data_IF_017972880608
#
_entry.id   IF_017972880608
#
_cell.length_a   1.000
_cell.length_b   1.000
_cell.length_c   1.000
_cell.angle_alpha   90.00
_cell.angle_beta   90.00
_cell.angle_gamma   90.00
#
_symmetry.space_group_name_H-M   'P 1'
#
loop_
_entity.id
_entity.type
_entity.pdbx_description
1 polymer ?
#
# COMPACT_ATOMS: atom_id res chain seq x y z
N UNK A 1 -6.79 -13.87 13.73
CA UNK A 1 -6.28 -14.76 13.42
C UNK A 1 -5.20 -14.28 12.33
N UNK A 2 -3.51 -15.08 12.64
CA UNK A 2 -2.43 -13.70 11.65
C UNK A 2 -2.81 -15.60 10.24
N UNK A 3 -3.11 -14.99 9.27
CA UNK A 3 -2.75 -15.85 8.47
C UNK A 3 -1.23 -15.90 7.72
N UNK A 4 -0.91 -17.45 8.04
CA UNK A 4 0.50 -18.08 7.93
C UNK A 4 0.67 -18.03 6.23
N UNK A 5 1.40 -16.90 5.43
CA UNK A 5 1.33 -16.71 4.31
C UNK A 5 2.67 -17.76 3.96
N UNK A 6 2.11 -18.60 3.33
CA UNK A 6 3.40 -19.82 2.95
C UNK A 6 4.58 -18.53 2.53
N UNK A 7 5.68 -19.41 2.47
CA UNK A 7 7.57 -18.90 2.78
C UNK A 7 7.54 -18.83 1.32
N UNK A 8 6.69 -19.64 0.06
CA UNK A 8 6.81 -19.18 -1.33
C UNK A 8 6.35 -17.55 -1.77
N UNK A 9 5.21 -17.72 -1.20
CA UNK A 9 4.64 -16.43 -1.22
C UNK A 9 5.26 -14.96 -0.81
N UNK A 10 5.74 -15.47 0.38
CA UNK A 10 6.66 -13.89 0.69
C UNK A 10 7.89 -13.62 0.08
N UNK A 11 8.66 -14.71 -0.11
CA UNK A 11 9.42 -14.53 -0.75
C UNK A 11 9.45 -13.76 -2.59
N UNK A 12 8.53 -14.54 -3.29
CA UNK A 12 7.81 -13.68 -3.96
C UNK A 12 7.22 -12.29 -4.42
N UNK A 13 6.74 -11.96 -2.74
CA UNK A 13 6.13 -10.07 -2.26
C UNK A 13 7.54 -9.51 -2.03
N UNK A 14 8.85 -9.96 -1.36
CA UNK A 14 9.63 -9.28 -0.98
C UNK A 14 10.76 -9.43 -2.23
N UNK A 15 11.02 -10.33 -3.41
CA UNK A 15 11.15 -9.77 -4.61
C UNK A 15 10.43 -8.86 -5.59
N UNK A 16 9.08 -8.76 -5.57
CA UNK A 16 8.10 -7.91 -5.92
C UNK A 16 8.69 -6.39 -5.66
N UNK A 17 8.53 -6.22 -3.83
CA UNK A 17 9.03 -4.86 -3.50
C UNK A 17 10.71 -4.52 -3.89
N UNK A 18 11.63 -5.25 -4.25
CA UNK A 18 12.88 -4.94 -4.60
C UNK A 18 12.72 -4.49 -5.48
N UNK A 19 11.75 -5.03 -6.48
CA UNK A 19 11.90 -4.66 -8.13
C UNK A 19 11.47 -2.97 -8.06
N UNK A 20 10.13 -3.28 -6.90
CA UNK A 20 9.20 -1.93 -7.33
C UNK A 20 10.43 -0.46 -6.15
N UNK A 21 11.00 -0.65 -5.62
CA UNK A 21 12.70 0.11 -4.76
C UNK A 21 12.90 0.49 -5.88
N UNK A 22 13.53 -0.35 -6.73
CA UNK A 22 14.64 -0.08 -7.63
C UNK A 22 14.35 0.64 -8.98
N UNK A 23 12.73 0.67 -9.29
CA UNK A 23 11.93 1.58 -10.27
C UNK A 23 11.80 2.94 -9.62
N UNK A 24 11.55 3.03 -8.55
CA UNK A 24 11.54 4.15 -7.34
C UNK A 24 12.68 5.18 -7.46
N UNK A 25 13.70 4.71 -7.03
CA UNK A 25 15.15 5.05 -7.38
C UNK A 25 15.31 5.55 -8.72
N UNK A 26 15.49 4.85 -9.29
CA UNK A 26 15.15 5.44 -10.94
C UNK A 26 14.45 5.93 -11.93
N UNK A 27 13.03 6.00 -11.12
CA UNK A 27 12.20 6.77 -11.55
C UNK A 27 12.73 8.37 -11.10
N UNK A 28 13.09 8.70 -9.63
CA UNK A 28 13.61 10.21 -9.07
C UNK A 28 14.49 10.41 -9.81
N UNK A 29 15.35 9.41 -10.40
CA UNK A 29 16.60 9.78 -10.85
C UNK A 29 16.28 10.14 -12.33
N UNK A 30 15.94 9.18 -12.68
CA UNK A 30 15.05 10.55 -14.34
C UNK A 30 14.46 11.64 -14.43
N UNK A 31 13.56 11.80 -12.82
CA UNK A 31 13.09 12.88 -12.75
C UNK A 31 13.68 13.82 -12.50
N UNK A 32 14.90 14.12 -11.80
CA UNK A 32 15.50 15.00 -10.32
C UNK A 32 16.87 14.99 -11.38
N UNK A 33 17.41 14.01 -12.11
CA UNK A 33 18.68 13.88 -12.53
C UNK A 33 19.21 13.03 -12.10
N UNK A 34 20.42 12.22 -12.22
CA UNK A 34 21.49 10.84 -11.98
C UNK A 34 22.26 11.50 -11.17
N UNK A 35 22.77 11.30 -10.08
CA UNK A 35 23.78 11.69 -8.87
C UNK A 35 24.91 11.92 -9.51
N UNK A 36 25.98 12.49 -9.13
CA UNK A 36 27.08 12.57 -9.44
C UNK A 36 28.27 11.93 -8.86
N UNK A 37 29.37 11.34 -9.28
CA UNK A 37 29.95 10.29 -8.83
C UNK A 37 30.71 11.40 -7.72
N UNK A 38 31.24 11.21 -6.63
CA UNK A 38 32.40 11.47 -5.84
C UNK A 38 33.42 10.60 -5.26
N UNK A 39 34.17 11.48 -4.98
CA UNK A 39 35.49 10.21 -4.34
C UNK A 39 35.72 10.68 -2.84
N UNK A 40 36.63 10.01 -2.55
CA UNK A 40 37.22 10.13 -1.12
C UNK A 40 36.90 11.07 -0.18
N UNK A 41 36.85 12.20 -0.78
CA UNK A 41 37.10 13.55 -0.22
C UNK A 41 35.84 14.42 -0.44
N UNK A 42 34.80 13.34 -0.85
CA UNK A 42 33.59 14.42 -1.08
C UNK A 42 33.02 15.30 -2.33
N UNK A 43 34.38 15.22 -3.17
CA UNK A 43 34.10 15.86 -4.19
C UNK A 43 33.92 15.29 -5.74
N UNK A 44 33.67 15.91 -6.37
CA UNK A 44 32.83 15.31 -7.57
C UNK A 44 33.77 15.30 -8.27
N UNK A 45 33.90 13.52 -8.88
CA UNK A 45 34.84 13.30 -10.00
C UNK A 45 34.73 13.73 -10.92
N UNK A 46 35.93 14.53 -12.12
CA UNK A 46 36.11 14.97 -13.18
C UNK A 46 36.39 14.03 -14.25
N UNK A 47 35.85 14.05 -15.34
CA UNK A 47 36.83 13.27 -16.54
C UNK A 47 37.83 13.91 -17.30
N UNK A 48 38.85 13.50 -18.07
CA UNK A 48 40.03 13.88 -18.58
C UNK A 48 39.39 15.06 -19.24
N UNK A 49 38.59 15.79 -19.89
CA UNK A 49 37.93 16.52 -20.14
C UNK A 49 36.85 17.58 -19.11
N UNK A 50 37.75 17.55 -17.73
CA UNK A 50 36.68 18.59 -17.25
C UNK A 50 35.08 18.47 -16.81
N UNK A 51 34.80 17.51 -17.37
CA UNK A 51 33.49 17.21 -17.48
C UNK A 51 33.02 16.53 -15.81
N UNK A 52 32.16 16.23 -14.98
CA UNK A 52 31.60 16.01 -14.14
C UNK A 52 31.11 14.69 -14.46
N UNK A 53 31.43 13.67 -13.79
CA UNK A 53 30.81 12.27 -14.35
C UNK A 53 29.91 11.82 -13.35
N UNK A 54 29.20 11.26 -13.75
CA UNK A 54 27.34 10.35 -13.46
C UNK A 54 27.62 9.16 -12.46
N UNK A 55 27.46 9.08 -11.34
CA UNK A 55 27.57 7.93 -10.46
C UNK A 55 26.52 6.40 -11.20
N UNK A 56 27.33 5.83 -10.90
CA UNK A 56 26.27 4.38 -11.15
C UNK A 56 24.97 4.14 -11.19
N UNK A 57 24.68 3.89 -12.81
CA UNK A 57 23.12 3.14 -12.90
C UNK A 57 23.15 2.65 -13.48
N UNK A 58 22.09 1.45 -13.70
CA UNK A 58 21.99 0.54 -14.82
C UNK A 58 21.45 1.13 -16.10
N UNK A 59 22.25 0.32 -17.34
CA UNK A 59 22.10 0.45 -18.49
C UNK A 59 21.46 -0.49 -19.63
N UNK A 60 21.19 -1.45 -19.03
CA UNK A 60 20.12 -3.19 -19.66
C UNK A 60 19.96 -3.54 -18.97
N UNK A 61 18.88 -4.34 -18.55
CA UNK A 61 18.18 -5.08 -18.19
C UNK A 61 18.91 -6.19 -16.84
N UNK A 62 20.14 -6.57 -17.93
CA UNK A 62 20.98 -7.12 -17.22
C UNK A 62 21.34 -6.53 -15.80
N UNK A 63 21.94 -5.24 -16.18
CA UNK A 63 22.51 -4.24 -15.43
C UNK A 63 21.49 -4.22 -14.04
N UNK A 64 20.14 -3.67 -14.35
CA UNK A 64 19.38 -3.53 -13.65
C UNK A 64 19.12 -4.65 -12.66
N UNK A 65 19.24 -5.87 -13.26
CA UNK A 65 19.05 -7.26 -12.04
C UNK A 65 20.18 -7.48 -11.15
N UNK A 66 21.43 -6.83 -11.93
CA UNK A 66 22.45 -7.11 -11.03
C UNK A 66 22.86 -6.22 -9.59
N UNK A 67 22.16 -5.02 -10.12
CA UNK A 67 22.50 -3.83 -9.27
C UNK A 67 21.81 -3.80 -7.77
N UNK A 68 22.60 -3.32 -6.88
CA UNK A 68 22.63 -3.87 -5.42
C UNK A 68 22.87 -2.68 -4.62
N UNK A 69 22.91 -1.36 -5.61
CA UNK A 69 24.02 0.20 -5.00
C UNK A 69 25.10 -0.18 -4.70
N UNK A 70 26.07 -1.35 -4.21
CA UNK A 70 27.29 -1.48 -4.28
C UNK A 70 28.55 -0.77 -5.23
N UNK A 71 27.74 -0.77 -6.37
CA UNK A 71 28.41 0.16 -7.45
C UNK A 71 28.40 1.44 -7.36
N UNK A 72 27.57 2.08 -6.20
CA UNK A 72 27.49 3.41 -6.42
C UNK A 72 28.45 3.83 -5.46
N UNK A 73 28.95 5.60 -5.49
CA UNK A 73 29.41 5.98 -4.68
C UNK A 73 28.50 6.10 -3.02
N UNK A 74 29.84 5.82 -2.09
CA UNK A 74 29.40 6.54 -0.66
C UNK A 74 28.53 7.11 -0.31
N UNK A 75 28.17 8.07 -0.95
CA UNK A 75 27.62 9.19 -0.69
C UNK A 75 25.76 9.27 -1.37
N UNK A 76 25.89 8.13 -2.51
CA UNK A 76 25.05 7.75 -2.93
C UNK A 76 24.27 6.84 -2.84
N UNK A 77 25.21 5.59 -1.78
CA UNK A 77 24.48 4.15 -1.06
C UNK A 77 23.84 4.35 0.31
N UNK A 78 24.27 5.92 1.20
CA UNK A 78 23.72 6.14 2.17
C UNK A 78 22.34 6.70 2.18
N UNK A 79 21.97 7.50 0.87
CA UNK A 79 20.58 7.30 0.97
C UNK A 79 20.05 6.64 -0.06
N UNK A 80 20.33 5.74 -0.56
CA UNK A 80 19.85 4.34 -1.50
C UNK A 80 19.26 3.85 -0.38
N UNK A 81 17.77 3.24 -0.82
CA UNK A 81 16.77 2.22 0.06
C UNK A 81 17.66 1.24 -0.07
N UNK A 82 17.72 -0.01 1.09
CA UNK A 82 18.00 -1.09 0.92
C UNK A 82 17.66 -2.14 -0.33
N UNK A 83 18.56 -2.39 -1.25
CA UNK A 83 18.23 -2.89 -2.84
C UNK A 83 19.05 -4.35 -3.17
N UNK A 84 18.32 -5.42 -3.63
CA UNK A 84 19.01 -6.65 -3.48
C UNK A 84 19.45 -6.66 -5.09
N UNK A 85 20.40 -7.83 -5.19
CA UNK A 85 19.84 -8.21 -7.01
C UNK A 85 18.32 -9.19 -7.34
N UNK A 86 18.14 -9.20 -7.90
CA UNK A 86 16.95 -9.87 -8.93
C UNK A 86 17.64 -11.25 -9.62
N UNK A 87 16.71 -12.12 -9.49
CA UNK A 87 17.22 -13.20 -10.30
C UNK A 87 16.56 -13.34 -11.61
N UNK A 88 17.11 -13.91 -12.66
CA UNK A 88 17.20 -14.03 -14.14
C UNK A 88 15.52 -14.11 -14.88
N UNK A 89 14.68 -15.34 -13.86
CA UNK A 89 13.73 -15.38 -14.32
C UNK A 89 12.59 -14.47 -13.25
N UNK A 90 12.47 -13.71 -12.07
CA UNK A 90 11.73 -12.97 -11.51
C UNK A 90 11.29 -11.94 -11.99
N UNK A 91 12.43 -11.22 -13.22
CA UNK A 91 11.38 -9.95 -13.96
C UNK A 91 10.86 -10.81 -15.08
N UNK A 92 11.08 -11.96 -15.53
CA UNK A 92 10.73 -12.13 -16.45
C UNK A 92 9.19 -12.61 -16.43
N UNK A 93 8.88 -13.17 -15.58
CA UNK A 93 7.37 -13.56 -14.66
C UNK A 93 6.81 -12.31 -14.93
N UNK A 94 7.47 -11.39 -14.42
CA UNK A 94 6.44 -9.67 -14.41
C UNK A 94 6.37 -9.26 -15.61
N UNK A 95 6.02 -9.53 -16.58
CA UNK A 95 6.34 -8.79 -18.17
C UNK A 95 6.11 -7.33 -17.97
N UNK A 96 4.76 -6.79 -17.28
CA UNK A 96 4.62 -5.40 -16.74
C UNK A 96 5.51 -4.70 -16.70
N UNK A 97 6.36 -5.19 -15.57
CA UNK A 97 7.26 -4.72 -14.52
C UNK A 97 8.96 -4.62 -15.60
N UNK A 98 9.14 -5.61 -16.27
CA UNK A 98 9.69 -5.52 -17.47
C UNK A 98 9.64 -4.41 -18.60
N UNK A 99 8.88 -4.26 -19.08
CA UNK A 99 8.45 -3.51 -19.42
C UNK A 99 8.72 -1.76 -18.96
N UNK A 100 7.95 -1.58 -17.76
CA UNK A 100 8.74 -0.54 -16.96
C UNK A 100 9.46 -0.20 -16.98
N UNK A 101 10.86 -1.23 -16.67
CA UNK A 101 12.16 -0.84 -16.66
C UNK A 101 13.08 -0.81 -17.75
N UNK A 102 12.67 -1.31 -18.89
CA UNK A 102 12.70 -0.89 -20.03
C UNK A 102 12.90 0.70 -20.92
N UNK A 103 11.88 0.81 -20.68
CA UNK A 103 11.04 2.36 -20.95
C UNK A 103 12.15 3.25 -19.72
N UNK A 104 12.16 2.64 -18.63
CA UNK A 104 12.73 3.78 -17.65
C UNK A 104 14.37 4.27 -17.74
N UNK A 105 14.83 2.72 -17.88
CA UNK A 105 16.61 2.55 -18.81
C UNK A 105 16.20 4.27 -20.05
N UNK A 106 15.26 3.36 -20.87
CA UNK A 106 15.57 4.48 -21.92
C UNK A 106 15.47 5.84 -21.94
N UNK A 107 14.81 5.89 -20.50
CA UNK A 107 14.63 7.41 -20.49
C UNK A 107 15.66 7.97 -19.39
N UNK A 108 16.48 7.26 -18.82
CA UNK A 108 17.85 7.18 -17.78
C UNK A 108 18.98 7.47 -18.87
N UNK A 109 19.00 6.84 -20.13
CA UNK A 109 20.51 7.30 -20.90
C UNK A 109 19.92 8.46 -21.57
N UNK A 110 18.99 8.81 -22.19
CA UNK A 110 18.87 10.33 -22.64
C UNK A 110 18.68 11.50 -21.46
N UNK A 111 18.27 11.30 -19.98
CA UNK A 111 19.07 12.29 -19.20
C UNK A 111 20.70 11.99 -18.30
N UNK A 112 21.01 10.41 -18.68
CA UNK A 112 22.26 11.01 -18.10
C UNK A 112 23.20 11.48 -19.53
N UNK A 113 22.54 11.74 -20.86
CA UNK A 113 23.62 12.27 -21.89
C UNK A 113 23.03 14.09 -22.15
N UNK A 114 22.07 14.43 -21.56
CA UNK A 114 21.58 15.24 -21.70
C UNK A 114 22.41 15.77 -20.11
N UNK A 115 22.57 15.62 -19.32
CA UNK A 115 23.09 15.95 -17.63
C UNK A 115 24.48 16.05 -18.13
N UNK A 116 25.69 15.32 -19.03
CA UNK A 116 26.86 14.84 -19.34
C UNK A 116 27.19 16.12 -20.30
N UNK A 117 26.14 16.58 -21.44
CA UNK A 117 26.42 17.44 -22.09
C UNK A 117 25.78 19.21 -22.04
N UNK A 118 25.46 19.04 -21.19
CA UNK A 118 25.20 20.47 -20.67
C UNK A 118 25.97 21.55 -20.80
N UNK A 119 25.73 22.36 -21.43
CA UNK A 119 26.70 22.95 -22.44
C UNK A 119 27.82 23.20 -23.42
N UNK A 120 27.37 21.89 -23.95
CA UNK A 120 28.47 21.31 -25.48
C UNK A 120 27.33 21.82 -26.63
N UNK A 121 25.82 21.59 -26.37
CA UNK A 121 25.11 21.58 -27.59
C UNK A 121 24.89 22.78 -27.81
N UNK A 122 24.76 23.03 -29.41
CA UNK A 122 24.16 24.42 -29.84
C UNK A 122 22.56 24.18 -29.17
N UNK A 123 21.99 25.50 -29.20
CA UNK A 123 20.65 25.69 -28.38
C UNK A 123 19.87 25.04 -28.83
N UNK A 124 19.46 24.74 -30.33
CA UNK A 124 18.54 23.76 -30.90
C UNK A 124 18.65 22.49 -30.88
N UNK A 125 19.73 21.95 -30.58
CA UNK A 125 20.15 20.41 -30.29
C UNK A 125 19.93 20.49 -29.06
N UNK A 126 19.92 21.50 -27.71
CA UNK A 126 19.96 21.23 -26.49
C UNK A 126 18.63 21.16 -26.41
N UNK A 127 17.75 21.95 -27.01
CA UNK A 127 16.41 21.74 -26.76
C UNK A 127 16.02 20.57 -27.34
N UNK A 128 16.04 20.34 -28.62
CA UNK A 128 15.69 19.25 -29.22
C UNK A 128 16.05 17.20 -28.12
N UNK A 129 17.19 17.67 -27.74
CA UNK A 129 17.47 16.22 -26.64
C UNK A 129 16.53 16.62 -25.53
N UNK A 130 16.06 18.21 -24.54
CA UNK A 130 15.27 17.88 -23.86
C UNK A 130 14.01 17.26 -23.84
N UNK A 131 13.67 18.14 -25.33
CA UNK A 131 12.09 17.81 -25.58
C UNK A 131 12.14 16.81 -25.81
N UNK A 132 12.97 15.64 -26.27
CA UNK A 132 13.30 14.16 -26.32
C UNK A 132 13.08 13.69 -25.09
N UNK A 133 13.67 13.53 -23.71
CA UNK A 133 13.43 13.46 -22.99
C UNK A 133 12.55 13.74 -21.64
N UNK A 134 12.01 14.51 -22.13
CA UNK A 134 10.32 15.23 -21.01
C UNK A 134 9.68 14.39 -22.26
N UNK A 135 9.92 13.98 -23.53
CA UNK A 135 8.79 12.94 -24.31
C UNK A 135 8.72 11.92 -23.39
N UNK A 136 9.70 11.42 -23.32
CA UNK A 136 10.20 9.57 -22.92
C UNK A 136 9.50 9.79 -21.34
N UNK A 137 9.77 10.85 -20.12
CA UNK A 137 9.20 11.16 -19.21
C UNK A 137 7.95 11.30 -18.99
N UNK A 138 7.47 11.82 -19.71
CA UNK A 138 6.05 11.85 -19.83
C UNK A 138 5.04 10.70 -20.14
N UNK A 139 5.69 10.00 -21.34
CA UNK A 139 5.10 8.81 -21.79
C UNK A 139 5.38 7.70 -20.60
N UNK A 140 6.12 7.50 -19.07
CA UNK A 140 6.38 7.04 -18.47
C UNK A 140 4.66 7.23 -17.21
N UNK A 141 4.88 8.99 -17.01
CA UNK A 141 3.73 9.44 -16.15
C UNK A 141 2.68 9.36 -16.85
N UNK A 142 2.20 9.51 -18.07
CA UNK A 142 0.94 8.37 -18.00
C UNK A 142 0.48 7.46 -18.38
N UNK A 143 1.76 6.49 -18.13
CA UNK A 143 1.52 5.22 -18.34
C UNK A 143 1.01 4.83 -16.16
N UNK A 144 1.71 5.76 -15.30
CA UNK A 144 1.32 5.75 -13.86
C UNK A 144 0.11 6.28 -13.72
N UNK A 145 -0.25 7.22 -14.32
CA UNK A 145 -1.48 8.01 -14.10
C UNK A 145 -2.83 7.01 -14.48
N UNK A 146 -2.13 6.35 -15.30
CA UNK A 146 -3.59 5.53 -16.00
C UNK A 146 -3.58 4.31 -14.87
N UNK A 147 -2.41 3.55 -14.34
CA UNK A 147 -2.71 2.45 -13.05
C UNK A 147 -3.44 3.16 -11.78
N UNK A 148 -2.84 4.04 -11.73
CA UNK A 148 -3.13 4.92 -10.64
C UNK A 148 -4.91 5.12 -10.71
N UNK A 149 -5.31 5.66 -11.44
CA UNK A 149 -6.47 5.62 -11.85
C UNK A 149 -7.67 4.48 -12.00
N UNK A 150 -6.80 3.53 -12.53
CA UNK A 150 -7.87 1.92 -12.53
C UNK A 150 -7.65 1.37 -11.07
N UNK A 151 -6.50 1.26 -10.35
CA UNK A 151 -6.49 0.88 -9.00
C UNK A 151 -7.57 1.90 -7.71
N UNK A 152 -7.29 3.63 -8.42
CA UNK A 152 -8.83 4.14 -7.91
C UNK A 152 -9.78 3.73 -8.02
N UNK A 153 -10.26 3.66 -8.86
CA UNK A 153 -11.77 3.56 -9.66
C UNK A 153 -12.09 1.72 -8.58
N UNK A 154 -11.09 0.86 -8.28
CA UNK A 154 -11.29 -0.39 -8.01
C UNK A 154 -11.55 -0.21 -5.95
N UNK A 155 -10.96 0.33 -5.62
CA UNK A 155 -11.01 0.96 -4.26
C UNK A 155 -12.61 1.70 -3.82
N UNK A 156 -12.75 2.57 -4.80
CA UNK A 156 -13.79 3.14 -4.73
C UNK A 156 -15.04 2.27 -4.64
N UNK A 157 -15.19 1.61 -5.47
CA UNK A 157 -16.39 0.35 -6.05
C UNK A 157 -15.92 -0.55 -4.86
N UNK A 158 -14.55 -1.24 -4.27
CA UNK A 158 -15.16 -1.61 -3.62
C UNK A 158 -15.68 -1.01 -1.93
N UNK A 159 -14.83 0.03 -1.47
CA UNK A 159 -15.26 0.80 -0.48
C UNK A 159 -16.67 1.03 -0.86
N UNK A 160 -17.41 1.62 -1.62
CA UNK A 160 -18.69 1.85 -1.76
C UNK A 160 -19.82 0.25 -1.48
N UNK A 161 -19.55 -1.03 -1.95
CA UNK A 161 -19.80 -2.13 -1.45
C UNK A 161 -19.72 -2.68 -0.13
N UNK A 162 -18.44 -2.37 0.73
CA UNK A 162 -18.16 -2.00 1.93
C UNK A 162 -19.38 -1.54 3.15
N UNK A 163 -19.15 -0.20 2.33
CA UNK A 163 -20.43 0.85 2.68
C UNK A 163 -21.47 0.32 3.00
N UNK A 164 -22.77 0.15 1.46
CA UNK A 164 -23.88 -0.90 1.91
C UNK A 164 -24.11 -2.21 2.49
N UNK A 165 -22.94 -2.85 2.59
CA UNK A 165 -22.84 -4.20 3.39
C UNK A 165 -23.17 -3.45 5.05
N UNK A 166 -22.56 -2.67 5.54
CA UNK A 166 -22.22 -2.10 6.55
C UNK A 166 -23.88 -1.53 7.41
N UNK A 167 -24.18 -0.67 6.15
CA UNK A 167 -25.80 0.00 6.42
C UNK A 167 -26.75 -1.36 6.42
N UNK A 168 -26.72 -2.04 5.26
CA UNK A 168 -27.46 -3.54 5.71
C UNK A 168 -27.84 -4.18 6.77
N UNK A 169 -26.19 -4.82 7.24
CA UNK A 169 -25.82 -5.15 8.57
C UNK A 169 -26.62 -4.10 9.83
N UNK A 170 -26.04 -2.78 9.62
CA UNK A 170 -26.61 -2.35 10.54
C UNK A 170 -27.73 -2.19 10.95
N UNK A 171 -29.09 -2.00 9.57
CA UNK A 171 -30.39 -2.32 9.62
C UNK A 171 -30.86 -3.08 10.44
N UNK A 172 -30.07 -4.53 10.02
CA UNK A 172 -30.75 -5.86 10.20
C UNK A 172 -30.47 -5.83 12.02
N UNK A 173 -29.42 -5.40 12.51
CA UNK A 173 -29.09 -4.67 13.95
C UNK A 173 -29.88 -4.38 14.59
N UNK A 174 -30.91 -3.63 14.26
CA UNK A 174 -31.72 -2.39 14.54
C UNK A 174 -32.67 -3.31 14.85
N UNK A 175 -33.51 -3.55 13.68
CA UNK A 175 -34.59 -4.71 13.36
C UNK A 175 -34.44 -5.98 14.70
N UNK A 176 -33.22 -6.08 14.86
CA UNK A 176 -33.34 -7.29 16.19
C UNK A 176 -33.69 -6.76 17.35
N UNK A 177 -32.72 -5.92 17.48
CA UNK A 177 -32.56 -5.01 19.00
C UNK A 177 -33.94 -4.63 19.21
N UNK A 178 -34.33 -4.02 18.03
CA UNK A 178 -35.84 -3.56 18.86
C UNK A 178 -37.52 -4.91 18.98
N UNK A 179 -36.95 -5.89 18.12
CA UNK A 179 -37.99 -7.06 18.51
C UNK A 179 -36.89 -7.56 19.56
N UNK A 180 -35.77 -7.70 20.22
CA UNK A 180 -35.19 -8.23 21.56
C UNK A 180 -35.59 -7.03 22.77
N UNK A 181 -36.12 -6.02 22.13
CA UNK A 181 -36.75 -5.07 23.15
C UNK A 181 -37.87 -4.91 23.48
N UNK A 182 -38.42 -5.43 22.44
CA UNK A 182 -40.08 -5.61 22.68
C UNK A 182 -40.55 -7.03 23.41
N UNK A 183 -39.55 -8.02 23.41
CA UNK A 183 -39.73 -9.26 24.07
C UNK A 183 -39.65 -8.94 25.54
N UNK A 184 -38.16 -8.49 25.45
CA UNK A 184 -37.77 -7.77 27.27
C UNK A 184 -39.32 -7.37 28.08
N UNK A 185 -39.67 -6.20 27.12
CA UNK A 185 -40.91 -5.41 27.95
C UNK A 185 -42.02 -6.10 28.24
N UNK A 186 -42.09 -7.40 26.98
CA UNK A 186 -43.34 -8.60 27.41
C UNK A 186 -43.00 -9.17 28.41
N UNK A 187 -41.69 -10.05 28.89
CA UNK A 187 -41.24 -11.08 29.72
C UNK A 187 -41.56 -10.00 31.03
N UNK A 188 -41.03 -8.86 30.73
CA UNK A 188 -41.39 -7.83 32.67
C UNK A 188 -42.21 -7.97 32.78
N UNK A 189 -43.96 -7.48 31.85
CA UNK A 189 -44.88 -7.54 31.79
C UNK A 189 -45.75 -8.97 32.39
N UNK A 190 -44.91 -10.14 31.98
CA UNK A 190 -45.96 -11.18 32.50
C UNK A 190 -45.07 -11.55 33.41
N UNK A 191 -43.62 -11.26 33.81
CA UNK A 191 -43.21 -11.68 35.35
C UNK A 191 -44.18 -10.60 36.75
N UNK A 192 -44.50 -9.63 35.99
CA UNK A 192 -45.51 -8.74 37.23
C UNK A 192 -46.44 -9.15 37.37
N UNK A 193 -47.25 -9.99 36.38
CA UNK A 193 -48.61 -10.46 36.46
C UNK A 193 -48.36 -12.13 37.37
N UNK A 194 -47.55 -12.74 37.07
CA UNK A 194 -46.98 -13.87 38.11
C UNK A 194 -46.80 -13.33 39.34
N UNK A 195 -46.32 -11.93 39.50
CA UNK A 195 -45.46 -11.72 41.39
C UNK A 195 -47.17 -11.46 41.57
N UNK A 196 -47.90 -10.65 40.98
CA UNK A 196 -49.26 -10.27 41.22
C UNK A 196 -50.36 -10.99 41.66
N UNK A 197 -50.16 -12.54 40.93
CA UNK A 197 -50.94 -13.39 41.19
C UNK A 197 -50.36 -14.19 42.46
N UNK A 198 -49.04 -14.52 42.17
CA UNK A 198 -48.61 -15.05 43.71
C UNK A 198 -48.42 -14.81 45.10
N UNK A 199 -48.68 -12.87 45.02
CA UNK A 199 -49.03 -12.40 46.06
C UNK A 199 -50.18 -12.73 46.68
N UNK A 200 -51.55 -12.92 45.83
CA UNK A 200 -52.91 -13.42 46.07
C UNK A 200 -53.11 -14.62 46.51
N UNK A 201 -52.49 -15.53 45.94
CA UNK A 201 -52.44 -16.68 46.12
C UNK A 201 -51.46 -17.11 47.98
N UNK A 202 -50.27 -16.17 47.80
CA UNK A 202 -49.57 -16.24 49.60
C UNK A 202 -50.90 -15.81 50.42
N UNK A 203 -51.10 -14.48 50.25
CA UNK A 203 -52.31 -14.24 51.09
C UNK A 203 -53.56 -15.09 51.38
N UNK A 204 -53.75 -15.64 50.69
CA UNK A 204 -54.96 -16.57 50.64
C UNK A 204 -54.37 -18.10 51.75
N UNK A 205 -53.01 -18.27 51.45
CA UNK A 205 -52.86 -19.47 52.21
C UNK A 205 -52.36 -19.04 53.62
N UNK A 206 -52.50 -18.01 54.22
CA UNK A 206 -52.19 -17.05 55.10
C UNK A 206 -53.21 -16.88 55.98
N UNK A 207 -54.53 -16.70 55.17
CA UNK A 207 -55.77 -16.48 56.04
C UNK A 207 -56.34 -18.17 56.13
N UNK A 208 -56.01 -19.01 55.52
CA UNK A 208 -56.42 -20.15 55.88
C UNK A 208 -55.27 -20.91 56.80
N UNK A 209 -54.19 -20.26 57.42
CA UNK A 209 -53.50 -20.86 58.26
C UNK A 209 -53.98 -20.45 59.78
N UNK A 210 -54.66 -18.81 59.85
CA UNK A 210 -55.07 -18.40 61.04
C UNK A 210 -56.75 -19.02 61.09
N UNK A 211 -57.06 -19.18 60.60
CA UNK A 211 -58.43 -20.34 60.95
C UNK A 211 -57.98 -21.63 61.63
N UNK A 212 -56.80 -22.12 61.69
CA UNK A 212 -56.44 -22.98 62.47
C UNK A 212 -55.78 -22.71 63.74
N UNK A 213 -55.99 -21.79 64.81
CA UNK A 213 -56.09 -22.08 66.04
C UNK A 213 -56.55 -22.52 66.34
N UNK A 214 -56.99 -23.72 67.45
CA UNK A 214 -57.78 -24.13 68.28
C UNK A 214 -57.37 -23.49 69.41
N UNK A 215 -58.77 -22.57 70.07
CA UNK A 215 -58.48 -22.79 71.39
C UNK A 215 -58.49 -23.84 72.34
N UNK A 216 -57.72 -23.27 73.19
CA UNK A 216 -57.59 -24.10 74.29
C UNK A 216 -57.08 -23.32 75.62
N UNK A 217 -57.89 -23.34 76.56
CA UNK A 217 -57.58 -23.02 78.27
C UNK A 217 -58.16 -21.48 78.37
#
# INVERSE_FOLDING_TARGET
>A
MKKIVPQAERSKAEATSNINRKIEVLRAWATNGIPFLVGKDGLQLLDSKDNKLLDYFPTSLRSFKEWNGTQNSLATQEVLPKIGRVGNDTLAIRPELEKEVVELLKALKLRAELQISAGKYSEIKRLTKEKQALTALLSIRRAEFRTLRVAMNSIENENQRITRKAEIEANEFDRVLASKNAEIERLKLENAELIASSKKVRSLRSVNKNDKQPEQG
#
